data_IF_832910061532
#
_entry.id   IF_832910061532
#
_cell.length_a   1.000
_cell.length_b   1.000
_cell.length_c   1.000
_cell.angle_alpha   90.00
_cell.angle_beta   90.00
_cell.angle_gamma   90.00
#
_symmetry.space_group_name_H-M   'P 1'
#
loop_
_entity.id
_entity.type
_entity.pdbx_description
1 polymer ?
#
# COMPACT_ATOMS: atom_id res chain seq x y z
N UNK A 1 7.62 15.51 -3.77
CA UNK A 1 8.96 15.72 -5.05
C UNK A 1 8.77 14.10 -5.70
N UNK A 2 8.93 14.51 -7.20
CA UNK A 2 8.54 13.14 -7.95
C UNK A 2 9.95 12.37 -8.17
N UNK A 3 9.38 11.04 -7.82
CA UNK A 3 11.27 9.96 -7.87
C UNK A 3 11.09 9.25 -8.98
N UNK A 4 11.28 9.62 -9.94
CA UNK A 4 11.18 9.03 -11.85
C UNK A 4 12.04 7.80 -11.32
N UNK A 5 11.59 6.61 -12.33
CA UNK A 5 12.33 5.28 -12.45
C UNK A 5 13.76 5.74 -13.12
N UNK A 6 15.27 5.13 -12.33
CA UNK A 6 16.09 5.56 -13.14
C UNK A 6 16.25 5.25 -14.90
N UNK A 7 17.07 6.20 -15.19
CA UNK A 7 17.07 6.00 -16.87
C UNK A 7 17.17 4.52 -17.57
N UNK A 8 18.54 3.44 -16.76
CA UNK A 8 18.49 2.62 -17.08
C UNK A 8 17.16 1.35 -16.93
N UNK A 9 16.52 1.80 -16.15
CA UNK A 9 15.40 0.69 -16.25
C UNK A 9 14.38 1.43 -17.43
N UNK A 10 14.38 2.30 -17.61
CA UNK A 10 13.56 3.00 -18.51
C UNK A 10 13.94 2.52 -19.95
N UNK A 11 15.38 2.34 -19.89
CA UNK A 11 16.00 1.48 -21.36
C UNK A 11 15.38 0.49 -21.33
N UNK A 12 15.42 -0.52 -20.09
CA UNK A 12 15.36 -2.01 -20.04
C UNK A 12 13.80 -2.08 -20.62
N UNK A 13 12.69 -1.17 -19.84
CA UNK A 13 11.74 -1.41 -20.55
C UNK A 13 11.18 -0.98 -21.24
N UNK A 14 11.80 0.16 -22.52
CA UNK A 14 11.86 -0.32 -24.15
C UNK A 14 12.08 -1.15 -24.50
N UNK A 15 13.22 -2.17 -24.42
CA UNK A 15 13.40 -3.31 -24.69
C UNK A 15 12.66 -4.59 -25.03
N UNK A 16 11.62 -4.54 -22.64
CA UNK A 16 10.84 -5.19 -22.45
C UNK A 16 9.59 -4.89 -22.31
N UNK A 17 8.79 -4.18 -22.87
CA UNK A 17 7.38 -3.09 -22.32
C UNK A 17 6.90 -3.76 -21.18
N UNK A 18 7.04 -5.12 -20.83
CA UNK A 18 6.09 -5.90 -19.98
C UNK A 18 6.76 -5.73 -18.72
N UNK A 19 8.18 -5.26 -18.84
CA UNK A 19 8.57 -4.97 -17.81
C UNK A 19 7.40 -3.79 -16.90
N UNK A 20 6.53 -3.05 -17.70
CA UNK A 20 5.36 -2.14 -16.32
C UNK A 20 4.48 -2.84 -17.08
N UNK A 21 3.71 -2.05 -15.85
CA UNK A 21 1.66 -2.77 -15.49
C UNK A 21 0.97 -1.88 -16.89
N UNK A 22 0.44 -2.64 -17.41
CA UNK A 22 -0.75 -2.09 -18.67
C UNK A 22 -1.95 -2.16 -18.03
N UNK A 23 -2.51 -0.95 -18.91
CA UNK A 23 -4.23 -1.28 -18.79
C UNK A 23 -4.74 -1.56 -20.18
N UNK A 24 -6.10 -1.88 -20.50
CA UNK A 24 -6.54 -2.43 -21.15
C UNK A 24 -6.57 -1.76 -22.45
N UNK A 25 -5.95 -1.03 -22.10
CA UNK A 25 -6.24 -0.12 -24.04
C UNK A 25 -4.39 0.34 -24.28
N UNK A 26 -3.75 -0.69 -23.21
CA UNK A 26 -2.21 -0.63 -23.81
C UNK A 26 -0.97 -0.04 -23.63
N UNK A 27 -1.85 0.83 -22.46
CA UNK A 27 -0.74 1.98 -22.02
C UNK A 27 0.11 1.56 -20.78
N UNK A 28 1.44 1.44 -20.99
CA UNK A 28 2.38 1.25 -20.18
C UNK A 28 2.87 2.32 -19.01
N UNK A 29 2.12 1.93 -17.66
CA UNK A 29 2.80 2.97 -16.75
C UNK A 29 4.12 2.98 -16.44
N UNK A 30 4.89 3.75 -16.81
CA UNK A 30 6.43 3.77 -16.48
C UNK A 30 6.93 4.62 -14.86
N UNK A 31 6.16 4.42 -14.28
CA UNK A 31 5.55 4.89 -12.71
C UNK A 31 6.27 3.78 -11.68
N UNK A 32 6.32 3.07 -11.64
CA UNK A 32 6.86 1.46 -11.04
C UNK A 32 7.04 0.13 -11.90
N UNK A 33 7.96 -1.14 -11.23
CA UNK A 33 7.97 -1.73 -12.11
C UNK A 33 6.57 -2.96 -12.07
N UNK A 34 5.84 -3.91 -12.57
CA UNK A 34 5.37 -4.57 -12.85
C UNK A 34 5.51 -6.13 -11.67
N UNK A 35 4.71 -6.13 -10.70
CA UNK A 35 4.95 -7.20 -9.87
C UNK A 35 4.82 -8.40 -10.55
N UNK A 36 4.81 -8.73 -11.23
CA UNK A 36 4.37 -10.15 -12.32
C UNK A 36 5.96 -10.09 -13.37
N UNK A 37 6.84 -8.84 -13.29
CA UNK A 37 8.19 -8.87 -13.59
C UNK A 37 8.95 -9.34 -12.44
N UNK A 38 8.73 -9.64 -11.51
CA UNK A 38 9.21 -9.61 -9.81
C UNK A 38 10.95 -11.03 -10.29
N UNK A 39 10.03 -11.83 -10.83
CA UNK A 39 11.45 -12.63 -10.94
C UNK A 39 11.60 -12.61 -12.43
N UNK A 40 11.79 -11.86 -13.77
CA UNK A 40 12.07 -12.00 -14.64
C UNK A 40 13.32 -11.47 -15.02
N UNK A 41 14.13 -11.62 -15.61
CA UNK A 41 15.95 -11.01 -15.78
C UNK A 41 15.56 -10.30 -16.81
N UNK A 42 15.08 -9.00 -16.01
CA UNK A 42 14.86 -7.95 -17.23
C UNK A 42 15.82 -6.64 -17.57
N UNK A 43 16.02 -6.76 -15.58
CA UNK A 43 17.00 -5.38 -15.94
C UNK A 43 18.64 -5.87 -15.51
N UNK A 44 19.45 -6.17 -16.90
CA UNK A 44 20.88 -6.10 -17.26
C UNK A 44 20.88 -7.43 -16.92
N UNK A 45 20.29 -9.18 -17.03
CA UNK A 45 20.19 -9.91 -16.82
C UNK A 45 19.97 -10.41 -14.83
N UNK A 46 18.77 -9.15 -14.41
CA UNK A 46 18.90 -9.55 -12.86
C UNK A 46 17.47 -9.09 -12.74
N UNK A 47 17.13 -9.77 -11.85
CA UNK A 47 15.77 -9.73 -11.62
C UNK A 47 15.27 -8.55 -10.82
N UNK A 48 13.89 -7.94 -10.90
CA UNK A 48 13.68 -6.38 -9.90
C UNK A 48 13.96 -7.07 -8.12
N UNK A 49 13.62 -8.20 -8.47
CA UNK A 49 13.79 -8.49 -6.65
C UNK A 49 15.23 -8.70 -6.40
N UNK A 50 16.09 -8.93 -7.00
CA UNK A 50 17.45 -8.98 -6.77
C UNK A 50 18.15 -7.52 -6.68
N UNK A 51 17.49 -6.62 -7.43
CA UNK A 51 17.72 -5.22 -7.64
C UNK A 51 17.11 -4.56 -6.31
N UNK A 52 16.04 -4.95 -6.08
CA UNK A 52 15.63 -4.22 -4.64
C UNK A 52 16.61 -4.77 -3.75
N UNK A 53 16.80 -6.36 -2.97
CA UNK A 53 17.67 -6.12 -2.41
C UNK A 53 19.29 -5.91 -2.35
N UNK A 54 19.79 -5.88 -3.64
CA UNK A 54 21.12 -4.93 -3.44
C UNK A 54 20.93 -3.79 -3.33
N UNK A 55 19.94 -3.00 -3.53
CA UNK A 55 19.64 -1.52 -2.60
C UNK A 55 19.66 -2.07 -1.00
N UNK A 56 18.61 -2.76 -0.67
CA UNK A 56 18.77 -2.98 0.27
C UNK A 56 19.67 -3.36 1.27
N UNK A 57 20.58 -4.34 0.85
CA UNK A 57 21.80 -4.02 1.64
C UNK A 57 22.94 -2.95 1.65
N UNK A 58 22.79 -2.15 0.19
CA UNK A 58 23.45 -1.19 0.15
C UNK A 58 23.50 -0.08 1.49
N UNK A 59 21.67 0.12 1.58
CA UNK A 59 21.19 0.98 2.60
C UNK A 59 21.70 -0.20 4.04
N UNK A 60 21.78 -0.94 4.25
CA UNK A 60 21.94 -1.58 5.41
C UNK A 60 23.70 -1.80 5.66
N UNK A 61 24.54 -1.26 4.68
CA UNK A 61 25.94 -1.56 5.33
C UNK A 61 26.08 0.04 5.45
N UNK A 62 25.67 1.07 4.48
CA UNK A 62 25.78 2.08 4.93
C UNK A 62 25.27 2.70 5.75
N UNK A 63 23.92 2.41 6.32
CA UNK A 63 23.62 2.84 7.88
C UNK A 63 23.85 2.11 9.04
N UNK A 64 24.82 1.01 8.57
CA UNK A 64 24.79 -0.29 9.56
C UNK A 64 24.73 0.44 11.49
N UNK A 65 25.51 1.80 11.58
CA UNK A 65 25.57 2.28 12.90
C UNK A 65 24.54 2.81 13.08
N UNK A 66 23.03 2.99 12.65
CA UNK A 66 22.48 3.65 13.15
C UNK A 66 20.87 2.88 13.20
N UNK A 67 20.88 1.89 12.53
CA UNK A 67 20.03 0.68 12.87
C UNK A 67 19.48 -0.28 14.48
N UNK A 68 18.40 0.12 14.53
CA UNK A 68 18.03 -0.62 15.63
C UNK A 68 18.72 0.90 16.88
N UNK A 69 18.93 2.09 16.12
CA UNK A 69 19.16 3.12 17.43
C UNK A 69 17.98 4.24 16.57
N UNK A 70 18.86 5.00 15.59
CA UNK A 70 18.47 5.91 14.96
C UNK A 70 17.55 5.23 14.17
N UNK A 71 17.97 4.59 13.43
CA UNK A 71 16.70 4.03 12.42
C UNK A 71 16.58 2.97 12.97
N UNK A 72 15.14 3.10 13.28
CA UNK A 72 14.53 2.04 13.79
C UNK A 72 12.96 1.50 13.43
N UNK A 73 12.66 1.78 12.15
CA UNK A 73 11.83 1.56 10.90
C UNK A 73 12.24 1.04 9.77
N UNK A 74 11.98 0.41 9.33
CA UNK A 74 12.61 -0.47 7.81
C UNK A 74 10.50 -0.08 6.65
N UNK A 75 10.25 0.77 6.45
CA UNK A 75 9.30 0.86 5.22
C UNK A 75 9.53 0.49 3.49
N UNK A 76 9.40 -0.64 3.51
CA UNK A 76 9.48 -1.32 1.68
C UNK A 76 8.40 -0.21 1.08
N UNK A 77 8.75 0.24 0.64
CA UNK A 77 7.79 0.03 -0.89
C UNK A 77 7.52 -0.77 -1.72
N UNK A 78 6.60 -1.03 -1.78
CA UNK A 78 5.37 -2.53 -2.73
C UNK A 78 5.09 -1.92 -4.16
N UNK A 79 4.95 -0.76 -4.42
CA UNK A 79 4.37 -0.42 -5.49
C UNK A 79 4.11 1.39 -5.28
N UNK A 80 3.13 1.93 -6.07
CA UNK A 80 3.12 3.27 -6.40
C UNK A 80 3.16 4.40 -5.25
N UNK A 81 3.85 5.07 -5.09
CA UNK A 81 4.03 5.77 -3.74
C UNK A 81 4.58 5.08 -2.47
N UNK A 82 4.74 3.82 -2.66
CA UNK A 82 5.41 2.63 -1.98
C UNK A 82 4.61 2.05 -1.00
N UNK A 83 3.16 2.56 -1.66
CA UNK A 83 2.10 1.34 -1.13
C UNK A 83 1.88 0.01 -2.14
N UNK A 84 1.61 -0.53 -1.35
CA UNK A 84 1.26 -1.63 -1.74
C UNK A 84 -0.25 -2.18 -2.86
N UNK A 85 -0.39 -1.50 -4.01
CA UNK A 85 -0.97 -1.55 -4.66
C UNK A 85 -0.94 -1.29 -6.24
N UNK A 86 -1.76 -2.07 -6.88
CA UNK A 86 -1.59 -1.56 -8.59
C UNK A 86 -1.68 -0.13 -8.51
N UNK A 87 -1.07 0.94 -9.59
CA UNK A 87 -0.96 2.11 -10.42
C UNK A 87 -2.50 1.85 -11.09
N UNK A 88 -3.85 1.70 -10.48
CA UNK A 88 -4.64 2.13 -11.00
C UNK A 88 -5.56 3.48 -11.26
N UNK A 89 -4.85 4.42 -10.37
CA UNK A 89 -5.18 5.68 -11.20
C UNK A 89 -4.05 6.39 -10.51
N UNK A 90 -3.03 6.91 -11.86
CA UNK A 90 -2.28 7.14 -12.02
C UNK A 90 -2.61 8.93 -11.94
N UNK A 91 -1.90 9.33 -11.08
CA UNK A 91 -1.72 10.71 -10.78
C UNK A 91 -1.06 11.56 -11.64
N UNK A 92 -2.12 12.01 -12.87
CA UNK A 92 -1.37 12.66 -13.97
C UNK A 92 0.33 13.14 -14.45
N UNK A 93 1.44 12.73 -13.88
CA UNK A 93 3.02 12.96 -13.98
C UNK A 93 3.30 12.30 -15.11
N UNK A 94 2.78 11.05 -15.41
CA UNK A 94 3.14 10.44 -16.48
C UNK A 94 2.58 9.88 -17.56
N UNK A 95 0.88 9.94 -17.74
CA UNK A 95 0.11 9.68 -18.64
C UNK A 95 -0.17 10.74 -19.42
N UNK A 96 -0.05 10.90 -20.54
CA UNK A 96 -0.48 11.20 -21.51
C UNK A 96 -2.43 11.68 -21.61
N UNK A 97 -2.66 12.23 -21.76
CA UNK A 97 -3.76 13.31 -21.63
C UNK A 97 -5.02 12.48 -21.37
N UNK A 98 -5.31 11.49 -22.18
CA UNK A 98 -6.26 10.74 -22.79
C UNK A 98 -6.37 9.78 -21.30
N UNK A 99 -5.59 9.06 -20.82
CA UNK A 99 -5.49 8.13 -19.78
C UNK A 99 -5.36 8.98 -17.88
N UNK A 100 -5.15 10.22 -18.09
CA UNK A 100 -5.47 10.79 -16.63
C UNK A 100 -6.60 10.80 -15.52
N UNK A 101 -6.27 10.10 -14.98
CA UNK A 101 -7.19 9.54 -13.62
C UNK A 101 -7.39 11.09 -12.96
N UNK A 102 -9.04 11.02 -12.97
CA UNK A 102 -9.15 12.36 -12.00
C UNK A 102 -10.51 11.68 -10.37
N UNK A 103 -10.28 12.38 -9.60
CA UNK A 103 -11.20 12.07 -8.87
C UNK A 103 -12.84 12.29 -8.60
N UNK A 104 -13.86 11.51 -8.38
CA UNK A 104 -13.45 10.34 -7.73
C UNK A 104 -13.66 8.92 -9.08
N UNK A 105 -12.97 8.80 -10.00
CA UNK A 105 -12.82 7.61 -10.68
C UNK A 105 -12.39 6.73 -10.04
N UNK A 106 -13.20 5.24 -11.04
CA UNK A 106 -13.08 4.05 -10.31
C UNK A 106 -11.73 3.51 -10.58
N UNK A 107 -11.19 3.95 -11.67
CA UNK A 107 -9.12 3.29 -12.05
C UNK A 107 -10.16 2.48 -13.05
N UNK A 108 -8.41 1.89 -13.25
CA UNK A 108 -8.40 0.40 -14.25
C UNK A 108 -7.61 -0.84 -13.71
N UNK A 109 -8.20 -1.74 -13.97
CA UNK A 109 -7.13 -2.93 -13.90
C UNK A 109 -5.47 -2.58 -14.37
N UNK A 110 -4.62 -3.18 -13.55
CA UNK A 110 -3.70 -3.41 -14.64
C UNK A 110 -2.83 -4.56 -15.27
N UNK A 111 -3.76 -5.40 -15.51
CA UNK A 111 -2.85 -6.41 -15.75
C UNK A 111 -3.03 -6.92 -17.28
N UNK A 112 -2.77 -6.46 -18.36
CA UNK A 112 -2.66 -6.94 -20.02
C UNK A 112 -1.63 -6.44 -20.25
N UNK A 113 -0.59 -6.76 -19.48
CA UNK A 113 0.68 -6.94 -20.14
C UNK A 113 0.78 -8.72 -20.77
N UNK A 114 1.75 -8.93 -20.88
CA UNK A 114 2.04 -10.68 -21.53
C UNK A 114 1.82 -11.84 -20.27
N UNK A 115 3.03 -11.24 -18.95
CA UNK A 115 3.03 -11.87 -17.78
C UNK A 115 2.06 -11.95 -16.90
N UNK A 116 1.05 -10.90 -17.05
CA UNK A 116 -0.07 -11.05 -16.04
C UNK A 116 -1.32 -11.93 -16.87
N UNK A 117 -1.28 -11.70 -18.48
CA UNK A 117 -2.22 -12.87 -18.77
C UNK A 117 -1.79 -14.44 -18.90
N UNK A 118 -0.51 -14.46 -19.04
CA UNK A 118 0.01 -16.03 -18.36
C UNK A 118 -0.39 -16.52 -17.49
N UNK A 119 -0.18 -15.28 -16.17
CA UNK A 119 -0.84 -16.00 -14.70
C UNK A 119 -2.06 -16.08 -14.71
N UNK A 120 -2.92 -14.89 -15.18
CA UNK A 120 -4.10 -15.13 -15.67
C UNK A 120 -4.91 -16.74 -15.97
N UNK A 121 -4.26 -16.54 -17.13
CA UNK A 121 -4.60 -18.22 -18.42
C UNK A 121 -3.80 -19.94 -17.21
N UNK A 122 -2.93 -19.34 -16.63
CA UNK A 122 -2.71 -20.12 -15.60
C UNK A 122 -3.72 -20.78 -14.60
N UNK A 123 -4.22 -19.24 -13.82
CA UNK A 123 -5.13 -19.47 -12.80
C UNK A 123 -6.28 -20.14 -13.65
N UNK A 124 -6.90 -20.00 -14.52
CA UNK A 124 -8.19 -20.05 -14.83
C UNK A 124 -8.01 -21.36 -15.24
N UNK A 125 -7.27 -22.10 -15.84
CA UNK A 125 -6.68 -23.75 -16.11
C UNK A 125 -6.88 -24.48 -15.22
N UNK A 126 -6.23 -24.07 -13.99
CA UNK A 126 -5.79 -24.51 -12.60
C UNK A 126 -7.48 -24.37 -11.58
N UNK A 127 -8.48 -23.66 -11.85
CA UNK A 127 -9.76 -23.29 -11.81
C UNK A 127 -10.43 -23.98 -11.95
N UNK A 128 -10.31 -24.77 -13.61
CA UNK A 128 -10.99 -25.64 -14.35
C UNK A 128 -12.35 -24.68 -15.54
N UNK A 129 -11.93 -23.61 -15.43
CA UNK A 129 -12.78 -22.24 -16.69
C UNK A 129 -11.41 -21.91 -17.51
N UNK A 130 -11.07 -22.33 -18.38
CA UNK A 130 -10.08 -22.12 -19.35
C UNK A 130 -10.44 -20.95 -20.04
N UNK A 131 -11.92 -20.92 -20.04
CA UNK A 131 -12.76 -19.50 -20.81
C UNK A 131 -12.40 -18.46 -20.41
N UNK A 132 -11.77 -18.32 -18.98
CA UNK A 132 -11.52 -17.42 -18.44
C UNK A 132 -10.79 -16.86 -18.43
N UNK A 133 -9.70 -17.51 -19.01
CA UNK A 133 -7.52 -16.88 -18.96
C UNK A 133 -7.97 -15.96 -20.17
N UNK A 134 -8.32 -15.92 -21.35
CA UNK A 134 -8.14 -14.89 -22.14
C UNK A 134 -7.50 -13.36 -22.08
N UNK A 135 -8.46 -13.24 -20.88
CA UNK A 135 -8.25 -11.57 -20.96
C UNK A 135 -8.99 -11.15 -19.53
N UNK A 136 -8.81 -9.76 -18.93
CA UNK A 136 -9.08 -9.22 -17.87
C UNK A 136 -10.88 -8.98 -18.41
N UNK A 137 -11.65 -8.67 -17.60
CA UNK A 137 -13.19 -8.48 -17.67
C UNK A 137 -13.19 -6.97 -18.85
N UNK A 138 -14.09 -7.26 -19.67
CA UNK A 138 -13.99 -5.65 -20.78
C UNK A 138 -15.43 -4.82 -20.92
N UNK A 139 -16.26 -4.93 -19.18
CA UNK A 139 -17.05 -4.13 -19.11
C UNK A 139 -16.95 -3.36 -17.65
N UNK A 140 -15.23 -3.23 -17.59
CA UNK A 140 -14.59 -2.56 -16.20
C UNK A 140 -15.06 -0.80 -16.83
N UNK A 141 -15.38 -0.37 -18.17
CA UNK A 141 -15.27 1.34 -17.81
C UNK A 141 -13.55 1.75 -18.02
N UNK A 142 -13.68 2.91 -18.25
CA UNK A 142 -12.13 3.51 -18.12
C UNK A 142 -11.91 4.36 -16.63
N UNK A 143 -10.47 4.79 -16.84
CA UNK A 143 -10.00 5.70 -15.24
C UNK A 143 -11.32 6.55 -14.73
N UNK A 144 -12.03 7.17 -15.02
CA UNK A 144 -12.62 8.66 -14.95
C UNK A 144 -14.24 7.69 -14.72
N UNK A 145 -14.60 6.07 -15.25
CA UNK A 145 -16.29 6.24 -15.02
C UNK A 145 -16.40 5.86 -13.66
N UNK A 146 -17.80 6.09 -13.33
CA UNK A 146 -18.38 5.52 -12.17
C UNK A 146 -18.84 4.57 -11.88
N UNK A 147 -19.49 3.78 -10.91
CA UNK A 147 -19.51 2.65 -10.87
C UNK A 147 -20.48 1.73 -11.65
N UNK A 148 -21.68 2.88 -11.56
CA UNK A 148 -22.95 2.80 -11.94
C UNK A 148 -23.10 2.74 -13.54
N UNK A 149 -22.10 3.39 -14.51
CA UNK A 149 -21.84 3.05 -15.79
C UNK A 149 -20.63 2.47 -16.65
N UNK A 150 -20.91 1.08 -15.65
CA UNK A 150 -20.31 0.18 -15.81
C UNK A 150 -21.35 -0.86 -15.74
N UNK A 151 -20.87 -2.31 -16.28
CA UNK A 151 -20.97 -3.40 -16.74
C UNK A 151 -20.84 -4.38 -15.45
N UNK A 152 -19.59 -4.19 -15.20
CA UNK A 152 -18.88 -5.12 -14.14
C UNK A 152 -19.06 -4.48 -12.62
N UNK A 153 -19.03 -2.82 -12.31
CA UNK A 153 -19.44 -2.44 -10.78
C UNK A 153 -20.39 -1.97 -10.67
N UNK A 154 -21.62 -2.28 -11.63
CA UNK A 154 -22.73 -1.32 -11.18
C UNK A 154 -23.16 -2.58 -10.16
N UNK A 155 -24.24 -1.71 -9.64
CA UNK A 155 -25.06 -2.33 -8.02
C UNK A 155 -25.97 -3.46 -8.34
N UNK A 156 -26.35 -3.61 -9.48
CA UNK A 156 -27.39 -4.34 -9.82
C UNK A 156 -26.77 -5.57 -10.75
N UNK A 157 -26.36 -6.41 -10.28
CA UNK A 157 -26.52 -7.77 -11.74
C UNK A 157 -25.04 -7.01 -12.30
N UNK A 158 -23.96 -6.47 -11.43
CA UNK A 158 -22.34 -6.15 -12.06
C UNK A 158 -21.58 -7.34 -11.61
N UNK A 159 -20.75 -7.65 -13.02
CA UNK A 159 -20.23 -8.76 -12.86
C UNK A 159 -18.83 -9.38 -11.94
N UNK A 160 -19.02 -8.41 -11.41
CA UNK A 160 -17.43 -8.50 -10.06
C UNK A 160 -18.23 -9.37 -9.05
N UNK A 161 -19.46 -9.24 -9.16
CA UNK A 161 -20.39 -10.15 -8.13
C UNK A 161 -21.11 -11.64 -8.73
N UNK A 162 -20.70 -12.12 -9.72
CA UNK A 162 -20.57 -13.05 -10.49
C UNK A 162 -19.61 -14.59 -10.35
N UNK A 163 -19.83 -16.03 -10.73
CA UNK A 163 -18.47 -16.66 -10.07
C UNK A 163 -17.66 -16.13 -11.12
N UNK A 164 -17.43 -15.63 -12.32
CA UNK A 164 -16.25 -15.21 -12.88
C UNK A 164 -15.42 -13.69 -12.54
N UNK A 165 -16.07 -12.82 -11.88
CA UNK A 165 -16.08 -11.62 -11.23
C UNK A 165 -15.12 -12.29 -9.83
N UNK A 166 -15.59 -13.30 -9.36
CA UNK A 166 -15.49 -13.79 -7.82
C UNK A 166 -13.53 -14.16 -7.83
N UNK A 167 -13.63 -15.41 -9.03
CA UNK A 167 -12.20 -15.92 -9.89
C UNK A 167 -11.25 -14.64 -9.95
N UNK A 168 -11.82 -13.82 -10.83
CA UNK A 168 -10.77 -12.54 -11.41
C UNK A 168 -10.15 -12.00 -10.13
N UNK A 169 -11.03 -11.21 -9.32
CA UNK A 169 -10.77 -10.49 -8.35
C UNK A 169 -10.43 -11.12 -7.59
N UNK A 170 -10.21 -12.62 -6.69
CA UNK A 170 -9.78 -12.93 -6.48
C UNK A 170 -7.66 -13.45 -6.71
N UNK A 171 -7.85 -13.98 -8.18
CA UNK A 171 -6.69 -13.98 -8.82
C UNK A 171 -5.62 -12.39 -8.63
N UNK A 172 -6.75 -11.49 -8.91
CA UNK A 172 -5.94 -10.39 -8.86
C UNK A 172 -5.40 -9.61 -7.37
N UNK A 173 -5.93 -9.97 -6.67
CA UNK A 173 -5.36 -9.43 -5.24
C UNK A 173 -4.61 -10.38 -4.68
N UNK A 174 -4.97 -11.86 -5.03
CA UNK A 174 -3.42 -12.64 -4.51
C UNK A 174 -2.38 -12.40 -5.33
N UNK A 175 -2.02 -11.68 -6.67
CA UNK A 175 -0.76 -11.33 -6.85
C UNK A 175 -0.22 -10.54 -6.36
N UNK A 176 -1.01 -9.10 -5.67
CA UNK A 176 -0.60 -8.31 -5.23
C UNK A 176 -0.30 -9.07 -3.32
N UNK A 177 -0.93 -9.26 -3.08
CA UNK A 177 -0.60 -10.07 -1.70
C UNK A 177 0.45 -11.19 -1.93
N UNK A 178 0.64 -11.63 -2.78
CA UNK A 178 1.79 -12.35 -3.15
C UNK A 178 3.38 -11.32 -3.62
N UNK A 179 3.22 -10.11 -3.92
CA UNK A 179 4.41 -9.30 -4.13
C UNK A 179 4.80 -8.94 -2.77
N UNK A 180 3.53 -8.64 -1.63
CA UNK A 180 4.18 -7.56 -0.77
C UNK A 180 4.94 -9.36 0.39
N UNK A 181 4.18 -10.49 0.16
CA UNK A 181 4.68 -11.30 1.07
C UNK A 181 6.66 -12.03 0.87
N UNK A 182 6.54 -11.58 -1.07
CA UNK A 182 8.11 -11.83 -1.60
C UNK A 182 9.22 -10.44 -1.20
N UNK A 183 8.40 -9.39 -0.66
CA UNK A 183 9.32 -7.63 -0.39
C UNK A 183 9.45 -8.03 0.97
N UNK A 184 8.05 -8.56 1.79
CA UNK A 184 8.48 -8.68 3.43
C UNK A 184 9.63 -9.45 3.59
N UNK A 185 9.51 -11.02 2.99
CA UNK A 185 10.72 -12.14 2.91
C UNK A 185 11.75 -11.51 2.89
N UNK A 186 11.74 -10.96 1.54
CA UNK A 186 13.30 -10.57 1.47
C UNK A 186 13.94 -9.77 2.16
N UNK A 187 13.19 -8.54 2.55
CA UNK A 187 13.66 -7.51 3.47
C UNK A 187 13.78 -8.23 4.87
N UNK A 188 13.19 -8.62 5.31
CA UNK A 188 12.99 -9.63 6.88
C UNK A 188 14.68 -10.40 6.98
N UNK A 189 15.39 -10.78 5.69
CA UNK A 189 16.45 -11.72 5.51
C UNK A 189 17.53 -10.42 5.39
N UNK A 190 17.19 -9.07 4.70
CA UNK A 190 18.21 -8.33 4.79
C UNK A 190 18.67 -7.64 5.89
N UNK A 191 17.56 -7.33 6.60
CA UNK A 191 17.54 -6.87 8.15
C UNK A 191 16.96 -7.86 9.17
N UNK A 192 17.54 -9.17 8.99
CA UNK A 192 17.54 -9.76 10.40
C UNK A 192 18.55 -9.59 11.49
N UNK A 193 18.36 -9.34 12.50
CA UNK A 193 18.75 -9.16 13.50
C UNK A 193 19.23 -7.95 14.21
N UNK A 194 18.87 -7.26 13.29
CA UNK A 194 19.00 -5.57 12.93
C UNK A 194 18.57 -4.13 14.31
N UNK A 195 17.52 -4.90 15.18
CA UNK A 195 17.18 -4.02 15.62
C UNK A 195 15.59 -3.23 14.76
N UNK A 196 15.72 -3.36 13.97
CA UNK A 196 14.55 -2.40 13.08
C UNK A 196 13.52 -3.59 13.06
N UNK A 197 11.99 -2.64 13.25
CA UNK A 197 10.42 -2.91 12.99
C UNK A 197 10.63 -2.70 11.49
N UNK A 198 10.05 -3.94 10.94
CA UNK A 198 9.63 -3.84 9.42
C UNK A 198 8.42 -3.66 9.23
N UNK A 199 7.84 -2.63 8.20
CA UNK A 199 6.48 -2.17 7.79
C UNK A 199 6.29 -1.97 5.99
N UNK A 200 5.23 -2.44 5.59
CA UNK A 200 4.62 -1.85 4.76
C UNK A 200 2.93 -1.17 4.73
N UNK A 201 2.79 -0.35 3.63
CA UNK A 201 2.24 0.47 3.50
C UNK A 201 0.88 -0.05 2.31
N UNK A 202 -0.61 0.34 3.38
CA UNK A 202 -1.43 0.50 2.24
C UNK A 202 -2.38 1.82 2.00
N UNK A 203 -3.01 1.71 0.43
CA UNK A 203 -3.49 3.36 0.10
C UNK A 203 -4.83 2.88 0.69
N UNK A 204 -5.39 4.35 1.26
CA UNK A 204 -6.35 4.67 1.89
C UNK A 204 -7.58 4.88 0.48
N UNK A 205 -7.68 4.13 -0.58
CA UNK A 205 -8.65 4.06 -1.56
C UNK A 205 -10.17 4.66 -1.01
N UNK A 206 -10.78 5.42 -0.41
CA UNK A 206 -11.70 5.70 0.56
C UNK A 206 -12.81 5.85 -0.29
N UNK A 207 -12.96 6.62 -1.73
CA UNK A 207 -13.90 6.31 -2.86
C UNK A 207 -14.66 5.66 -3.24
N UNK A 208 -15.82 5.66 -3.37
CA UNK A 208 -16.79 4.01 -3.80
C UNK A 208 -16.40 3.32 -2.55
N UNK A 209 -16.32 3.72 -1.15
CA UNK A 209 -16.20 2.68 -0.66
C UNK A 209 -17.71 2.18 0.46
N UNK A 210 -18.51 3.37 0.43
CA UNK A 210 -19.93 3.52 0.55
C UNK A 210 -20.56 2.53 -0.95
N UNK A 211 -20.08 2.29 -1.47
CA UNK A 211 -20.86 1.32 -2.55
C UNK A 211 -20.59 -0.45 -2.63
N UNK A 212 -21.25 -1.15 -2.82
CA UNK A 212 -20.96 -2.82 -2.28
C UNK A 212 -20.22 -3.19 -3.53
N UNK A 213 -19.91 -2.36 -4.32
CA UNK A 213 -18.95 -3.04 -5.71
C UNK A 213 -17.40 -2.86 -4.95
N UNK A 214 -17.54 -1.51 -4.38
CA UNK A 214 -15.98 -0.97 -3.74
C UNK A 214 -15.14 -0.69 -5.15
N UNK A 215 -15.50 -0.53 -6.08
CA UNK A 215 -15.00 -0.29 -7.59
C UNK A 215 -13.33 0.36 -7.30
N UNK A 216 -13.14 1.00 -6.71
CA UNK A 216 -11.89 2.13 -6.77
C UNK A 216 -10.63 0.99 -5.92
N UNK A 217 -10.96 0.34 -5.04
CA UNK A 217 -10.47 -0.71 -4.27
C UNK A 217 -10.39 -2.12 -4.88
N UNK A 218 -11.57 -2.56 -5.90
CA UNK A 218 -11.01 -3.32 -6.62
C UNK A 218 -10.14 -3.44 -7.48
N UNK A 219 -10.32 -2.07 -8.97
CA UNK A 219 -9.02 -1.65 -9.32
C UNK A 219 -7.53 -1.89 -8.65
N UNK A 220 -7.60 -1.07 -7.33
CA UNK A 220 -6.34 -1.08 -6.81
C UNK A 220 -5.76 -2.27 -6.41
N UNK A 221 -6.73 -3.74 -6.62
CA UNK A 221 -6.23 -4.85 -5.98
C UNK A 221 -6.62 -5.48 -4.92
N UNK A 222 -7.49 -4.43 -3.96
CA UNK A 222 -8.21 -4.70 -2.79
C UNK A 222 -9.21 -5.33 -3.15
N UNK A 223 -9.57 -6.92 -3.01
CA UNK A 223 -10.86 -7.37 -3.25
C UNK A 223 -11.78 -7.32 -1.77
N UNK A 224 -11.81 -6.41 -1.63
CA UNK A 224 -12.98 -5.71 -0.59
C UNK A 224 -14.31 -5.57 -0.83
N UNK A 225 -15.50 -6.27 -0.47
CA UNK A 225 -16.92 -6.08 -0.73
C UNK A 225 -17.55 -5.72 1.15
N UNK A 226 -16.57 -4.91 2.00
CA UNK A 226 -17.20 -4.78 3.15
C UNK A 226 -17.32 -3.89 3.42
N UNK A 227 -18.92 -2.98 3.72
CA UNK A 227 -19.00 -1.87 4.18
C UNK A 227 -19.51 -1.73 5.32
N UNK A 228 -19.59 -1.23 6.47
CA UNK A 228 -20.53 -0.94 7.00
C UNK A 228 -20.54 -1.95 7.79
N UNK A 229 -22.37 -2.23 8.24
CA UNK A 229 -22.95 -3.41 8.58
C UNK A 229 -22.82 -4.76 7.63
N UNK A 230 -22.39 -5.12 6.80
CA UNK A 230 -22.48 -6.25 5.67
C UNK A 230 -20.76 -7.15 6.29
N UNK A 231 -21.17 -7.37 7.59
CA UNK A 231 -20.23 -8.42 8.29
C UNK A 231 -19.72 -9.68 7.40
N UNK A 232 -21.03 -10.33 6.32
CA UNK A 232 -21.01 -11.42 5.70
C UNK A 232 -19.73 -10.85 4.70
N UNK A 233 -19.76 -9.98 4.40
CA UNK A 233 -18.96 -9.80 3.07
C UNK A 233 -17.21 -9.75 3.02
N UNK A 234 -16.68 -9.92 2.30
CA UNK A 234 -15.17 -10.31 1.81
C UNK A 234 -14.49 -8.81 2.61
N UNK A 235 -13.23 -8.91 3.39
CA UNK A 235 -12.52 -8.56 4.12
C UNK A 235 -11.45 -8.56 3.09
N UNK A 236 -10.82 -7.51 1.88
CA UNK A 236 -9.94 -7.32 1.55
C UNK A 236 -8.43 -6.51 2.28
N UNK A 237 -8.28 -6.39 3.36
CA UNK A 237 -7.15 -6.39 3.96
C UNK A 237 -6.68 -7.34 4.84
N UNK A 238 -7.52 -8.11 5.28
CA UNK A 238 -7.18 -9.19 6.15
C UNK A 238 -6.12 -10.35 5.46
N UNK A 239 -5.63 -10.25 4.34
CA UNK A 239 -4.91 -11.15 3.68
C UNK A 239 -3.11 -10.62 3.66
N UNK A 240 -3.53 -9.61 3.50
CA UNK A 240 -2.32 -8.38 3.43
C UNK A 240 -1.92 -8.02 5.28
N UNK A 241 -3.02 -7.82 5.91
CA UNK A 241 -2.76 -8.33 7.73
C UNK A 241 -2.02 -10.03 8.03
N UNK A 242 -2.47 -10.44 7.54
CA UNK A 242 -2.21 -12.16 7.60
C UNK A 242 -0.48 -12.03 7.21
N UNK A 243 0.26 -11.34 6.01
CA UNK A 243 1.61 -11.08 5.54
C UNK A 243 2.23 -10.12 6.53
N UNK A 244 1.69 -9.11 6.89
CA UNK A 244 2.08 -8.77 8.20
C UNK A 244 2.86 -9.42 9.59
N UNK A 245 1.82 -10.10 10.06
CA UNK A 245 1.60 -11.07 11.22
C UNK A 245 3.20 -12.16 10.78
N UNK A 246 2.82 -12.96 9.36
CA UNK A 246 3.76 -14.00 9.26
C UNK A 246 5.02 -13.51 9.15
N UNK A 247 5.85 -12.04 8.80
CA UNK A 247 6.66 -11.51 8.25
C UNK A 247 7.21 -11.07 10.29
N UNK A 248 6.24 -10.29 11.27
CA UNK A 248 6.44 -9.64 12.34
C UNK A 248 6.87 -8.17 12.11
N UNK A 249 6.17 -7.62 10.60
CA UNK A 249 5.97 -6.34 10.20
C UNK A 249 5.40 -5.26 10.60
N UNK A 250 4.66 -4.42 10.66
CA UNK A 250 3.49 -3.30 10.95
C UNK A 250 3.18 -3.28 9.85
N UNK A 251 1.75 -2.46 9.75
CA UNK A 251 0.65 -2.28 8.29
C UNK A 251 0.63 -0.27 9.07
N UNK A 252 1.10 0.24 7.75
CA UNK A 252 1.18 1.71 8.00
C UNK A 252 -0.03 1.86 6.65
N UNK A 253 -0.98 3.00 7.11
CA UNK A 253 -2.48 3.42 6.49
C UNK A 253 -2.34 4.60 6.27
N UNK A 254 -3.27 5.66 5.71
CA UNK A 254 -3.45 7.00 5.41
C UNK A 254 -4.69 7.05 5.77
N UNK A 255 -5.21 8.39 5.69
CA UNK A 255 -7.01 8.89 5.87
C UNK A 255 -7.17 8.84 7.26
N UNK A 256 -5.66 8.77 8.15
CA UNK A 256 -6.23 8.96 9.37
C UNK A 256 -7.10 10.04 9.87
N UNK A 257 -6.70 11.23 9.10
CA UNK A 257 -7.54 12.92 9.71
C UNK A 257 -8.94 13.15 8.88
N UNK A 258 -9.05 12.28 8.10
CA UNK A 258 -10.77 12.20 7.66
C UNK A 258 -11.74 12.20 8.08
N UNK A 259 -12.60 12.81 7.43
CA UNK A 259 -13.93 12.86 7.97
C UNK A 259 -14.80 12.15 6.57
N UNK A 260 -15.86 11.35 6.56
CA UNK A 260 -16.64 10.99 5.71
C UNK A 260 -17.21 12.33 5.34
N UNK A 261 -17.20 13.47 5.64
CA UNK A 261 -18.06 14.59 5.31
C UNK A 261 -17.11 15.06 4.49
N UNK A 262 -15.84 14.87 4.55
CA UNK A 262 -14.63 15.76 3.83
C UNK A 262 -14.84 15.87 2.05
N UNK A 263 -15.56 14.89 1.87
CA UNK A 263 -16.09 15.07 0.03
C UNK A 263 -17.54 15.05 0.38
N UNK A 264 -17.98 15.20 -1.04
CA UNK A 264 -19.30 15.73 -1.89
C UNK A 264 -19.47 14.10 -1.12
N UNK A 265 -21.12 13.91 -1.23
CA UNK A 265 -21.92 12.74 -0.97
C UNK A 265 -21.74 11.45 -1.85
N UNK A 266 -21.98 11.89 -3.46
CA UNK A 266 -22.23 11.33 -4.39
C UNK A 266 -20.60 11.10 -4.83
N UNK A 267 -19.65 10.75 -4.08
CA UNK A 267 -18.16 10.16 -4.01
C UNK A 267 -18.58 8.65 -3.39
N UNK A 268 -19.14 8.41 -2.42
CA UNK A 268 -19.56 7.46 -1.55
C UNK A 268 -18.09 7.31 -0.69
N UNK A 269 -17.72 8.21 -0.11
CA UNK A 269 -16.33 8.47 0.65
C UNK A 269 -16.50 7.64 1.66
N UNK A 270 -16.21 6.65 2.59
CA UNK A 270 -15.97 6.53 4.02
C UNK A 270 -14.44 6.04 4.37
N UNK A 271 -14.08 7.24 4.86
CA UNK A 271 -12.38 6.70 5.17
C UNK A 271 -12.83 6.64 6.47
N UNK A 272 -13.23 7.11 7.12
CA UNK A 272 -13.91 6.16 8.79
C UNK A 272 -14.00 4.84 9.18
N UNK A 273 -14.88 4.53 8.06
CA UNK A 273 -15.52 3.03 8.04
C UNK A 273 -14.13 2.40 7.73
N UNK A 274 -13.56 2.74 6.80
CA UNK A 274 -12.26 1.82 6.10
C UNK A 274 -11.19 1.79 7.08
N UNK A 275 -10.83 3.04 7.45
CA UNK A 275 -10.11 2.79 8.42
C UNK A 275 -10.18 2.10 9.73
N UNK A 276 -11.58 2.16 9.97
CA UNK A 276 -11.53 1.12 11.29
C UNK A 276 -11.58 -0.61 10.78
N UNK A 277 -12.36 -0.92 9.94
CA UNK A 277 -12.07 -1.85 9.13
C UNK A 277 -10.62 -2.50 9.44
N UNK A 278 -9.67 -1.65 8.68
CA UNK A 278 -8.02 -2.04 8.71
C UNK A 278 -7.65 -2.07 10.31
N UNK A 279 -7.84 -1.29 11.30
CA UNK A 279 -7.91 -1.39 12.73
C UNK A 279 -8.16 -2.44 12.97
N UNK A 280 -9.37 -2.96 12.86
CA UNK A 280 -9.65 -4.08 13.72
C UNK A 280 -9.39 -4.95 12.85
N UNK A 281 -9.06 -5.12 11.72
CA UNK A 281 -8.08 -6.29 11.05
C UNK A 281 -6.89 -6.52 12.09
N UNK A 282 -6.16 -5.38 12.02
CA UNK A 282 -4.88 -5.30 12.52
C UNK A 282 -4.88 -6.07 13.61
N UNK A 283 -5.43 -5.37 14.92
CA UNK A 283 -6.23 -6.06 16.26
C UNK A 283 -5.97 -7.51 16.15
N UNK A 284 -7.33 -8.03 15.30
CA UNK A 284 -7.81 -9.50 15.57
C UNK A 284 -6.35 -10.57 14.99
N UNK A 285 -5.46 -10.05 14.28
CA UNK A 285 -4.49 -10.71 14.38
C UNK A 285 -3.37 -9.93 14.59
N UNK A 286 -3.33 -9.42 15.92
CA UNK A 286 -2.15 -8.99 16.84
C UNK A 286 -0.89 -8.26 15.78
N UNK A 287 -1.17 -7.33 14.52
CA UNK A 287 -0.61 -6.89 13.77
C UNK A 287 -0.48 -5.70 14.60
N UNK A 288 0.67 -4.75 14.66
CA UNK A 288 1.00 -3.20 15.23
C UNK A 288 0.12 -2.20 14.05
N UNK A 289 -0.27 -1.23 14.13
CA UNK A 289 -1.16 -0.42 13.40
C UNK A 289 -0.34 0.84 13.68
N UNK A 290 0.05 1.36 12.27
CA UNK A 290 0.69 2.45 12.22
C UNK A 290 -0.13 3.91 11.16
N UNK A 291 -0.68 4.95 11.39
CA UNK A 291 -1.45 5.94 10.35
C UNK A 291 -0.34 7.09 9.95
N UNK A 292 -0.78 7.83 8.91
CA UNK A 292 -0.53 8.90 8.59
C UNK A 292 -1.58 9.92 8.05
N UNK A 293 -1.34 10.80 8.09
CA UNK A 293 -2.32 11.68 7.41
C UNK A 293 -2.10 11.80 5.98
N UNK A 294 -3.56 11.70 4.58
CA UNK A 294 -3.51 11.62 3.32
C UNK A 294 -3.62 13.10 2.51
N UNK A 295 -4.59 14.18 3.51
CA UNK A 295 -4.39 15.40 2.90
C UNK A 295 -3.54 16.55 3.83
N UNK A 296 -3.70 17.64 2.68
CA UNK A 296 -2.66 19.07 3.34
C UNK A 296 -3.82 19.82 4.18
N UNK A 297 -3.96 19.22 4.80
CA UNK A 297 -4.97 20.22 6.31
C UNK A 297 -3.82 20.49 7.57
N UNK A 298 -3.72 22.04 7.98
CA UNK A 298 -3.57 22.13 9.53
C UNK A 298 -4.52 22.66 10.15
N UNK A 299 -6.23 22.45 10.02
CA UNK A 299 -7.16 22.60 10.33
C UNK A 299 -7.29 22.16 12.27
N UNK A 300 -8.25 22.47 12.87
CA UNK A 300 -8.47 21.80 14.07
C UNK A 300 -9.02 20.64 14.14
N UNK A 301 -9.91 20.32 13.65
CA UNK A 301 -10.42 19.16 12.68
C UNK A 301 -10.32 17.91 12.55
N UNK A 302 -9.14 18.00 11.72
CA UNK A 302 -8.35 17.21 11.26
C UNK A 302 -7.18 17.24 11.95
N UNK A 303 -6.48 18.15 13.03
CA UNK A 303 -5.76 17.33 14.94
C UNK A 303 -6.33 16.48 15.22
N UNK A 304 -7.48 17.22 16.13
CA UNK A 304 -8.33 16.26 17.33
C UNK A 304 -9.07 14.81 16.30
N UNK A 305 -9.23 14.66 15.01
CA UNK A 305 -9.35 13.85 14.36
C UNK A 305 -8.18 12.59 14.54
N UNK A 306 -7.21 12.87 14.11
CA UNK A 306 -5.70 12.27 14.19
C UNK A 306 -5.26 11.89 15.78
N UNK A 307 -5.26 12.97 16.65
CA UNK A 307 -5.25 12.34 17.99
C UNK A 307 -6.39 11.53 18.52
N UNK A 308 -7.72 11.60 18.41
CA UNK A 308 -8.70 10.56 18.86
C UNK A 308 -8.22 9.37 18.02
N UNK A 309 -8.20 9.22 16.74
CA UNK A 309 -7.60 7.81 16.04
C UNK A 309 -6.57 6.95 17.18
N UNK A 310 -5.39 8.25 16.91
CA UNK A 310 -4.18 7.78 17.39
C UNK A 310 -4.47 7.09 19.15
N UNK A 311 -5.28 7.82 20.04
CA UNK A 311 -4.91 7.29 21.20
C UNK A 311 -6.12 5.91 21.32
N UNK A 312 -6.50 4.99 20.29
CA UNK A 312 -7.50 4.15 20.78
C UNK A 312 -8.82 4.14 21.22
N UNK A 313 -9.34 5.57 21.08
CA UNK A 313 -10.24 5.81 21.92
C UNK A 313 -11.73 4.67 21.29
N UNK A 314 -11.94 3.66 22.26
CA UNK A 314 -12.70 3.29 21.61
C UNK A 314 -14.39 3.07 22.41
N UNK A 315 -14.83 4.57 22.08
CA UNK A 315 -16.33 4.91 22.75
C UNK A 315 -17.23 4.93 21.74
N UNK A 316 -16.84 4.52 20.33
CA UNK A 316 -18.39 4.46 19.35
C UNK A 316 -19.27 3.06 19.87
N UNK A 317 -20.94 3.21 19.98
CA UNK A 317 -21.43 2.35 20.13
C UNK A 317 -21.16 1.47 19.00
N UNK A 318 -20.76 1.81 18.05
CA UNK A 318 -20.46 0.68 16.53
C UNK A 318 -19.63 -0.24 16.90
N UNK A 319 -18.57 0.21 17.86
CA UNK A 319 -17.20 -0.68 18.13
C UNK A 319 -17.85 -2.09 19.49
N UNK A 320 -18.64 -1.68 20.05
CA UNK A 320 -19.22 -2.40 20.69
C UNK A 320 -20.01 -4.06 20.03
N UNK A 321 -20.35 -3.36 18.76
CA UNK A 321 -21.17 -4.84 17.96
C UNK A 321 -20.36 -5.43 17.64
N UNK A 322 -18.51 -5.75 17.22
CA UNK A 322 -18.14 -6.25 16.70
C UNK A 322 -17.12 -6.87 17.97
N UNK A 323 -16.81 -6.48 19.43
CA UNK A 323 -16.45 -6.79 20.49
C UNK A 323 -14.82 -7.07 20.25
N UNK A 324 -14.32 -6.36 19.23
CA UNK A 324 -13.16 -5.80 19.59
C UNK A 324 -12.37 -4.05 19.86
N UNK A 325 -11.75 -4.00 20.87
CA UNK A 325 -11.03 -2.88 21.58
C UNK A 325 -10.43 -3.03 20.18
N UNK A 326 -10.21 -1.36 19.45
CA UNK A 326 -9.24 -1.10 18.92
C UNK A 326 -7.58 -0.33 19.96
N UNK A 327 -6.75 -1.02 19.66
CA UNK A 327 -5.56 -0.87 20.84
C UNK A 327 -5.28 0.75 20.25
N UNK A 328 -4.42 1.70 20.98
CA UNK A 328 -3.55 2.74 20.01
C UNK A 328 -2.47 2.39 19.23
N UNK A 329 -2.62 3.54 18.61
CA UNK A 329 -1.76 3.36 16.86
C UNK A 329 -0.18 2.84 17.75
N UNK A 330 0.65 2.31 16.96
CA UNK A 330 1.88 1.94 17.14
C UNK A 330 3.16 3.62 17.03
N UNK A 331 2.53 3.67 15.99
CA UNK A 331 3.16 5.09 15.10
C UNK A 331 2.56 6.11 14.99
N UNK A 332 2.68 6.93 14.68
CA UNK A 332 1.74 8.12 13.75
C UNK A 332 3.00 9.14 12.66
N UNK A 333 2.91 9.03 11.07
CA UNK A 333 4.04 9.67 10.69
C UNK A 333 2.77 11.10 10.23
N UNK A 334 3.26 12.24 10.36
CA UNK A 334 2.71 13.57 9.33
C UNK A 334 3.20 13.83 8.46
N UNK A 335 2.55 13.78 7.20
CA UNK A 335 2.68 14.14 5.92
C UNK A 335 2.53 15.68 6.00
N UNK A 336 3.35 16.16 4.57
CA UNK A 336 2.42 17.50 4.14
C UNK A 336 3.93 19.01 4.83
N UNK A 337 4.57 18.39 5.02
CA UNK A 337 5.70 19.54 5.30
C UNK A 337 6.17 20.37 4.69
N UNK A 338 5.05 21.03 4.39
CA UNK A 338 5.48 22.42 3.30
C UNK A 338 5.62 23.52 3.39
N UNK A 339 5.52 24.68 2.63
CA UNK A 339 5.58 26.11 3.09
C UNK A 339 4.53 26.75 3.62
N UNK A 340 3.52 25.86 3.55
CA UNK A 340 1.45 26.43 4.29
C UNK A 340 1.97 26.14 5.49
N UNK A 341 2.29 24.81 5.77
CA UNK A 341 2.84 24.49 7.17
C UNK A 341 3.73 25.55 7.97
N UNK A 342 4.32 26.22 7.81
CA UNK A 342 4.77 27.16 8.22
C UNK A 342 4.51 28.70 8.20
N UNK A 343 3.30 28.90 7.74
CA UNK A 343 2.74 29.59 7.95
C UNK A 343 2.41 30.23 9.92
N UNK A 344 2.04 31.83 10.11
CA UNK A 344 2.33 31.27 11.28
C UNK A 344 1.10 31.23 12.33
N UNK A 345 -0.14 30.97 11.43
CA UNK A 345 -1.48 30.23 12.26
C UNK A 345 -1.08 29.07 11.75
N UNK A 346 -0.62 28.20 10.70
CA UNK A 346 -0.46 26.86 10.93
C UNK A 346 0.14 26.22 11.44
N UNK A 347 1.62 27.09 11.34
CA UNK A 347 2.87 26.28 12.40
C UNK A 347 2.37 26.55 14.06
N UNK A 348 1.18 27.35 14.20
CA UNK A 348 1.19 27.35 15.92
C UNK A 348 0.15 26.43 16.26
N UNK A 349 -0.85 26.47 15.31
CA UNK A 349 -2.05 25.29 15.37
C UNK A 349 -1.34 23.59 15.56
N UNK A 350 -0.33 24.19 14.54
CA UNK A 350 0.38 22.00 14.41
C UNK A 350 1.83 22.22 15.66
N UNK A 351 1.84 23.05 16.29
CA UNK A 351 2.67 23.09 17.63
C UNK A 351 1.68 22.84 18.62
N UNK A 352 0.28 23.04 18.61
CA UNK A 352 -0.43 22.99 19.94
C UNK A 352 -0.53 21.28 19.24
N UNK A 353 -0.73 20.66 18.25
CA UNK A 353 -1.53 19.49 17.94
C UNK A 353 -0.37 18.36 18.13
N UNK A 354 0.98 18.45 18.11
CA UNK A 354 2.33 18.26 18.64
C UNK A 354 2.30 17.71 20.23
N UNK A 355 1.80 18.89 20.96
CA UNK A 355 2.24 18.76 22.45
C UNK A 355 0.56 18.14 22.86
N UNK A 356 -0.27 18.08 21.82
CA UNK A 356 -1.23 17.37 22.69
C UNK A 356 -1.28 15.91 22.16
N UNK A 357 -0.71 15.53 20.99
CA UNK A 357 -0.35 14.43 20.60
C UNK A 357 0.56 13.59 22.09
N UNK A 358 1.52 14.25 22.23
CA UNK A 358 2.45 14.15 23.07
C UNK A 358 1.63 13.47 24.86
N UNK A 359 0.56 14.42 25.23
CA UNK A 359 0.00 14.50 26.04
C UNK A 359 -1.11 13.40 26.23
N UNK A 360 -2.02 13.42 24.98
CA UNK A 360 -3.27 12.46 25.36
C UNK A 360 -2.74 10.99 24.58
N UNK A 361 -2.11 10.52 23.79
CA UNK A 361 -1.87 9.71 22.81
C UNK A 361 -0.61 8.75 23.62
N UNK A 362 -0.06 9.35 24.37
CA UNK A 362 0.69 8.32 25.18
C UNK A 362 2.27 7.98 24.05
N UNK A 363 2.03 8.23 22.58
CA UNK A 363 3.00 8.05 21.41
C UNK A 363 4.43 8.51 21.20
N UNK A 364 4.76 9.57 22.29
CA UNK A 364 6.02 10.19 22.18
C UNK A 364 7.11 9.72 24.17
N UNK A 365 6.04 9.08 24.68
CA UNK A 365 6.95 8.33 26.04
C UNK A 365 7.72 7.37 25.68
N UNK A 366 8.83 7.81 24.47
CA UNK A 366 9.94 7.21 24.67
C UNK A 366 10.81 7.15 25.47
N UNK A 367 10.76 5.92 26.54
CA UNK A 367 11.66 5.48 28.21
C UNK A 367 12.40 4.65 26.76
N UNK A 368 13.19 5.38 26.30
CA UNK A 368 14.47 4.30 25.63
C UNK A 368 14.90 3.75 26.93
N UNK A 369 14.65 2.39 27.16
CA UNK A 369 15.12 1.39 27.70
C UNK A 369 16.49 1.26 27.63
N UNK A 370 17.00 1.92 28.37
CA UNK A 370 18.69 0.64 28.79
C UNK A 370 18.64 -0.60 28.68
N UNK A 371 19.02 -1.53 27.45
CA UNK A 371 19.42 -2.71 27.97
C UNK A 371 21.34 -2.53 27.82
N UNK A 372 21.43 -3.18 28.85
CA UNK A 372 22.69 -3.54 29.21
C UNK A 372 23.41 -3.76 28.13
N UNK A 373 24.73 -3.51 27.73
CA UNK A 373 25.97 -4.18 27.38
C UNK A 373 25.96 -5.86 26.99
N UNK A 374 25.63 -6.59 25.93
CA UNK A 374 26.47 -7.82 25.70
C UNK A 374 27.09 -7.78 24.84
N UNK A 375 28.32 -8.26 24.90
CA UNK A 375 29.34 -8.31 23.79
C UNK A 375 29.11 -8.82 22.69
N UNK A 376 29.20 -8.69 21.86
CA UNK A 376 28.93 -8.51 20.26
C UNK A 376 30.55 -9.79 19.36
N UNK A 377 30.31 -10.77 19.29
CA UNK A 377 31.27 -11.52 19.08
C UNK A 377 31.11 -11.08 17.29
N UNK A 378 32.86 -10.81 17.40
CA UNK A 378 33.45 -10.60 15.68
C UNK A 378 33.34 -11.80 14.68
N UNK A 379 32.43 -11.87 14.03
CA UNK A 379 32.23 -12.73 13.03
C UNK A 379 31.79 -12.63 11.44
N UNK A 380 31.59 -12.20 10.81
CA UNK A 380 30.27 -12.38 9.76
C UNK A 380 31.00 -11.84 8.56
N UNK A 381 32.31 -11.75 7.91
CA UNK A 381 32.69 -11.24 6.53
C UNK A 381 31.94 -12.34 5.33
N UNK A 382 30.98 -11.56 5.07
CA UNK A 382 30.57 -12.00 3.94
C UNK A 382 31.10 -11.91 2.83
N UNK A 383 31.70 -12.17 1.93
CA UNK A 383 32.11 -12.46 0.18
C UNK A 383 31.26 -11.89 -0.82
N UNK A 384 31.55 -10.29 -1.12
CA UNK A 384 31.19 -10.11 -2.15
C UNK A 384 31.88 -10.82 -3.65
N UNK A 385 31.00 -11.09 -4.18
CA UNK A 385 31.81 -11.52 -5.62
C UNK A 385 32.52 -10.85 -6.56
N UNK A 386 33.69 -10.60 -6.95
CA UNK A 386 34.87 -10.01 -7.11
C UNK A 386 34.45 -9.34 -8.52
N UNK A 387 33.08 -9.85 -9.37
CA UNK A 387 32.51 -9.32 -10.27
C UNK A 387 31.60 -7.80 -10.26
N UNK A 388 31.40 -7.52 -9.02
CA UNK A 388 30.43 -6.43 -9.29
C UNK A 388 30.98 -4.90 -8.97
N UNK A 389 32.37 -5.17 -8.62
CA UNK A 389 33.22 -3.74 -8.54
C UNK A 389 33.55 -2.79 -9.68
N UNK A 390 33.56 -3.55 -10.96
CA UNK A 390 33.86 -2.87 -12.62
C UNK A 390 32.90 -2.03 -13.16
N UNK A 391 31.52 -2.08 -12.72
CA UNK A 391 30.37 -1.51 -13.35
C UNK A 391 29.40 0.12 -12.28
N UNK A 392 30.55 0.20 -11.57
CA UNK A 392 30.06 2.02 -10.97
C UNK A 392 31.64 2.48 -11.11
N UNK A 393 31.20 3.08 -12.16
CA UNK A 393 32.06 4.23 -12.35
C UNK A 393 31.71 5.50 -11.73
N UNK A 394 32.60 5.58 -10.59
CA UNK A 394 32.69 6.37 -9.71
C UNK A 394 34.14 7.38 -9.63
#
# INVERSE_FOLDING_TARGET
MEIPLPDWVLEAGKKDPDLFFTDQYGYRNPECISLWADNAATLAGRTPMNTYKDFMISFRNTFKAELGTTLTEIAVGCGPCGELRYPAYPENRFAQKASQWRFPGIGEFQCYDQRSLLSLSRAASEAGHIEWGGSGPHDTGGYNNLPFETGFFRYDGGSWDSEYGSFFLSWYSSELVNHGDRMLEMTKRVFDKRGVTLAIKCAGVHWWYNVRSHAAELTAGYFNTRAGEFVSERDGYAPIVRVCKKHGARLNFTCVEMHDSDHPWYCYCGPEGLLRQIRSACARFDVPFAGENALCRFDQAAYDKIIKNCAGEGNDEEMWREGTMLPPMACFTFLRFNAELFSPFAFESFRIFVQRMRDETGLLDTSIGNTSDEEASTEDVDEISSESRVQLGL
#
